data_IF_554589035499
#
_entry.id   IF_554589035499
#
_cell.length_a   1.000
_cell.length_b   1.000
_cell.length_c   1.000
_cell.angle_alpha   90.00
_cell.angle_beta   90.00
_cell.angle_gamma   90.00
#
_symmetry.space_group_name_H-M   'P 1'
#
loop_
_entity.id
_entity.type
_entity.pdbx_description
1 polymer ?
#
# COMPACT_ATOMS: atom_id res chain seq x y z
N UNK A 1 -29.61 29.42 5.47
CA UNK A 1 -29.41 27.82 5.03
C UNK A 1 -30.71 27.72 4.67
N UNK A 2 -29.92 26.60 3.20
CA UNK A 2 -31.05 25.83 2.43
C UNK A 2 -31.07 24.22 2.61
N UNK A 3 -31.63 23.65 2.57
CA UNK A 3 -32.08 22.08 2.11
C UNK A 3 -32.54 21.55 1.22
N UNK A 4 -31.79 20.96 0.14
CA UNK A 4 -32.27 20.47 -1.62
C UNK A 4 -31.61 19.03 -1.57
N UNK A 5 -32.55 18.61 -2.17
CA UNK A 5 -32.44 17.04 -2.74
C UNK A 5 -31.24 16.98 -3.91
N UNK A 6 -30.73 15.60 -3.37
CA UNK A 6 -29.89 15.40 -5.12
C UNK A 6 -30.02 14.86 -6.21
N UNK A 7 -30.77 16.19 -6.73
CA UNK A 7 -30.94 16.46 -8.75
C UNK A 7 -30.69 17.32 -8.74
N UNK A 8 -31.06 16.98 -10.48
CA UNK A 8 -30.77 18.87 -10.79
C UNK A 8 -30.91 19.93 -10.55
N UNK A 9 -32.32 20.32 -9.64
CA UNK A 9 -32.51 21.53 -9.18
C UNK A 9 -31.00 21.72 -8.13
N UNK A 10 -31.02 21.11 -7.30
CA UNK A 10 -30.17 21.04 -6.15
C UNK A 10 -28.38 20.92 -6.61
N UNK A 11 -28.15 20.32 -7.97
CA UNK A 11 -26.99 20.52 -8.74
C UNK A 11 -26.70 21.90 -8.81
N UNK A 12 -27.70 22.40 -9.72
CA UNK A 12 -27.63 24.03 -10.03
C UNK A 12 -27.19 24.90 -8.67
N UNK A 13 -28.36 24.16 -7.80
CA UNK A 13 -28.32 25.30 -6.46
C UNK A 13 -27.15 25.48 -5.94
N UNK A 14 -26.12 24.12 -5.82
CA UNK A 14 -24.88 23.87 -5.32
C UNK A 14 -23.79 24.46 -6.27
N UNK A 15 -23.63 24.13 -7.25
CA UNK A 15 -22.78 24.91 -8.03
C UNK A 15 -22.90 26.14 -8.07
N UNK A 16 -23.98 27.14 -7.93
CA UNK A 16 -24.02 28.69 -7.54
C UNK A 16 -23.09 29.39 -6.18
N UNK A 17 -23.63 28.54 -5.18
CA UNK A 17 -23.49 28.77 -3.85
C UNK A 17 -21.67 28.36 -4.18
N UNK A 18 -21.26 27.07 -4.41
CA UNK A 18 -19.82 27.23 -4.54
C UNK A 18 -19.27 27.81 -5.52
N UNK A 19 -19.26 28.04 -6.57
CA UNK A 19 -18.93 29.11 -7.52
C UNK A 19 -18.75 30.38 -6.78
N UNK A 20 -19.97 31.13 -5.66
CA UNK A 20 -19.54 32.35 -5.28
C UNK A 20 -19.16 32.63 -4.00
N UNK A 21 -17.88 31.49 -3.40
CA UNK A 21 -17.18 31.06 -2.57
C UNK A 21 -18.60 30.96 -1.32
N UNK A 22 -19.36 29.92 -1.39
CA UNK A 22 -20.20 29.30 0.03
C UNK A 22 -19.62 27.92 0.22
N UNK A 23 -20.45 27.73 1.04
CA UNK A 23 -19.62 26.38 1.63
C UNK A 23 -21.06 25.24 1.69
N UNK A 24 -21.16 24.33 1.48
CA UNK A 24 -22.59 23.24 0.55
C UNK A 24 -21.69 21.49 1.60
N UNK A 25 -22.68 21.15 1.92
CA UNK A 25 -23.13 20.04 2.89
C UNK A 25 -22.96 18.94 1.54
N UNK A 26 -22.20 17.82 1.26
CA UNK A 26 -22.58 17.14 0.20
C UNK A 26 -22.64 15.61 0.21
N UNK A 27 -23.60 14.61 -0.31
CA UNK A 27 -23.07 13.58 0.23
C UNK A 27 -22.16 12.74 -0.82
N UNK A 28 -21.77 11.87 0.04
CA UNK A 28 -20.61 11.12 -1.17
C UNK A 28 -20.54 9.25 -1.00
N UNK A 29 -20.29 8.29 -1.51
CA UNK A 29 -20.08 6.81 -1.30
C UNK A 29 -19.44 6.64 0.59
N UNK A 30 -19.32 7.58 0.76
CA UNK A 30 -18.54 6.84 1.89
C UNK A 30 -19.06 8.01 3.48
N UNK A 31 -19.10 9.21 3.28
CA UNK A 31 -19.90 9.93 4.44
C UNK A 31 -20.25 11.58 3.85
N UNK A 32 -21.27 12.16 4.07
CA UNK A 32 -21.25 13.57 4.17
C UNK A 32 -20.18 14.37 4.26
N UNK A 33 -19.82 15.36 3.42
CA UNK A 33 -18.37 16.06 3.16
C UNK A 33 -18.99 17.55 3.32
N UNK A 34 -18.62 18.26 4.24
CA UNK A 34 -18.50 19.62 3.71
C UNK A 34 -17.38 20.34 2.81
N UNK A 35 -17.65 20.85 1.76
CA UNK A 35 -17.39 21.59 0.64
C UNK A 35 -17.30 22.75 0.43
N UNK A 36 -16.22 23.14 -0.44
CA UNK A 36 -15.67 24.70 -0.85
C UNK A 36 -14.92 24.77 -1.88
N UNK A 37 -15.08 25.94 -2.81
CA UNK A 37 -14.43 25.72 -4.22
C UNK A 37 -12.96 25.79 -3.73
N UNK A 38 -11.99 25.15 -4.82
CA UNK A 38 -10.39 25.73 -4.05
C UNK A 38 -9.75 26.71 -4.21
N UNK A 39 -10.61 27.64 -5.08
CA UNK A 39 -9.78 29.08 -5.50
C UNK A 39 -10.41 30.03 -5.40
N UNK A 40 -11.70 29.70 -3.67
CA UNK A 40 -11.92 30.67 -3.30
C UNK A 40 -11.72 30.51 -1.31
N UNK A 41 -10.47 31.09 -1.42
CA UNK A 41 -9.35 30.80 -0.27
C UNK A 41 -10.37 30.51 1.42
N UNK A 42 -11.27 32.02 1.43
CA UNK A 42 -12.25 32.59 2.36
C UNK A 42 -12.99 31.26 2.65
N UNK A 43 -13.88 30.24 1.71
CA UNK A 43 -14.38 29.53 2.03
C UNK A 43 -14.32 28.60 2.24
N UNK A 44 -12.61 27.91 1.38
CA UNK A 44 -11.71 26.75 2.48
C UNK A 44 -11.60 27.19 3.62
N UNK A 45 -11.04 28.25 3.82
CA UNK A 45 -10.53 29.13 5.35
C UNK A 45 -12.37 28.64 6.35
N UNK A 46 -13.41 28.89 6.25
CA UNK A 46 -14.44 28.32 6.98
C UNK A 46 -14.28 27.02 6.75
N UNK A 47 -14.17 26.10 6.09
CA UNK A 47 -14.23 24.53 6.20
C UNK A 47 -13.67 24.13 7.73
N UNK A 48 -12.08 24.93 7.74
CA UNK A 48 -11.11 24.89 8.86
C UNK A 48 -12.28 25.47 10.18
N UNK A 49 -12.97 26.43 10.20
CA UNK A 49 -13.60 27.25 11.49
C UNK A 49 -14.67 26.78 11.68
N UNK A 50 -15.48 26.17 10.72
CA UNK A 50 -16.74 25.16 10.70
C UNK A 50 -16.70 24.09 11.63
N UNK A 51 -15.58 23.11 11.40
CA UNK A 51 -15.19 21.99 12.22
C UNK A 51 -14.23 22.16 13.31
N UNK A 52 -13.61 23.24 13.87
CA UNK A 52 -13.19 23.72 14.91
C UNK A 52 -11.56 22.51 14.34
N UNK A 53 -10.99 22.81 13.08
CA UNK A 53 -9.65 21.47 12.78
C UNK A 53 -8.49 22.70 12.89
N UNK A 54 -7.54 21.54 13.13
CA UNK A 54 -6.49 22.21 13.06
C UNK A 54 -5.45 22.55 12.27
N UNK A 55 -5.52 24.05 11.59
CA UNK A 55 -5.01 24.37 10.23
C UNK A 55 -3.79 23.72 9.47
N UNK A 56 -2.62 22.86 10.32
CA UNK A 56 -1.86 22.32 9.89
C UNK A 56 -2.63 20.98 9.27
N UNK A 57 -3.69 20.34 9.42
CA UNK A 57 -4.19 19.26 8.92
C UNK A 57 -5.02 19.89 7.76
N UNK A 58 -4.10 19.42 6.33
CA UNK A 58 -4.73 19.58 4.80
C UNK A 58 -6.16 19.30 4.57
N UNK A 59 -7.24 19.90 4.16
CA UNK A 59 -8.43 19.28 3.60
C UNK A 59 -8.38 18.87 2.32
N UNK A 60 -8.38 17.15 1.74
CA UNK A 60 -8.43 16.89 0.71
C UNK A 60 -9.20 17.50 -0.09
N UNK A 61 -9.00 17.36 -1.49
CA UNK A 61 -9.32 17.80 -2.67
C UNK A 61 -10.13 16.30 -3.29
N UNK A 62 -11.44 16.79 -3.68
CA UNK A 62 -12.09 15.47 -4.47
C UNK A 62 -12.15 16.09 -5.68
N UNK A 63 -11.54 15.12 -6.80
CA UNK A 63 -11.81 15.31 -8.15
C UNK A 63 -13.16 14.36 -9.11
N UNK A 64 -13.46 15.07 -10.16
CA UNK A 64 -14.40 14.59 -10.56
C UNK A 64 -14.27 13.26 -11.70
N UNK A 65 -12.74 13.10 -11.81
CA UNK A 65 -12.18 11.37 -12.77
C UNK A 65 -10.72 11.60 -12.30
N UNK A 66 -10.21 10.47 -12.62
CA UNK A 66 -8.82 9.82 -12.58
C UNK A 66 -8.11 10.65 -13.20
N UNK A 67 -8.22 11.81 -14.40
CA UNK A 67 -7.13 12.33 -14.96
C UNK A 67 -7.44 14.21 -14.35
N UNK A 68 -8.68 14.34 -13.77
CA UNK A 68 -8.58 15.71 -13.13
C UNK A 68 -8.17 14.96 -11.40
N UNK A 69 -7.65 14.19 -10.60
CA UNK A 69 -6.70 13.41 -10.21
C UNK A 69 -5.71 13.44 -10.10
N UNK A 70 -4.68 13.21 -11.59
CA UNK A 70 -3.64 12.79 -11.66
C UNK A 70 -3.01 14.62 -11.76
N UNK A 71 -3.62 15.47 -12.10
CA UNK A 71 -3.11 16.90 -12.20
C UNK A 71 -2.24 17.01 -10.64
N UNK A 72 -3.25 16.54 -9.94
CA UNK A 72 -2.93 17.13 -8.05
C UNK A 72 -1.94 16.74 -7.70
N UNK A 73 -1.69 14.58 -7.83
CA UNK A 73 -0.77 14.00 -7.61
C UNK A 73 0.40 13.52 -7.96
N UNK A 74 0.20 13.56 -9.66
CA UNK A 74 1.08 13.21 -10.39
C UNK A 74 0.98 11.60 -11.04
N UNK A 75 1.47 11.30 -12.15
CA UNK A 75 1.55 10.27 -12.37
C UNK A 75 1.27 8.52 -11.95
N UNK A 76 2.35 8.71 -11.06
CA UNK A 76 2.77 7.52 -10.23
C UNK A 76 1.86 7.30 -9.32
N UNK A 77 1.60 8.38 -8.71
CA UNK A 77 0.29 8.31 -7.28
C UNK A 77 -0.81 8.13 -7.62
N UNK A 78 -1.37 9.08 -8.61
CA UNK A 78 -2.51 8.69 -9.03
C UNK A 78 -2.98 7.10 -9.93
N UNK A 79 -2.00 6.81 -10.70
CA UNK A 79 -2.20 5.14 -10.78
C UNK A 79 -2.22 3.85 -9.44
N UNK A 80 -1.85 4.07 -8.77
CA UNK A 80 -2.46 3.70 -7.47
C UNK A 80 -3.46 3.81 -7.15
N UNK A 81 -4.35 5.31 -7.22
CA UNK A 81 -5.52 5.85 -6.85
C UNK A 81 -6.36 4.91 -7.79
N UNK A 82 -5.99 4.93 -9.29
CA UNK A 82 -6.89 4.65 -10.65
C UNK A 82 -7.09 2.80 -10.83
N UNK A 83 -6.74 2.07 -9.41
CA UNK A 83 -7.03 0.56 -9.58
C UNK A 83 -8.37 0.62 -8.56
N UNK A 84 -8.55 2.02 -7.80
CA UNK A 84 -9.36 1.64 -6.14
C UNK A 84 -10.60 2.69 -6.51
N UNK A 85 -10.32 3.78 -7.26
CA UNK A 85 -11.58 4.75 -8.38
C UNK A 85 -12.00 4.60 -9.39
N UNK A 86 -13.14 4.98 -9.05
CA UNK A 86 -13.95 5.99 -8.29
C UNK A 86 -14.11 4.85 -6.81
N UNK A 87 -13.59 5.60 -6.08
CA UNK A 87 -14.38 4.61 -4.60
C UNK A 87 -13.69 5.32 -3.60
N UNK A 88 -13.95 4.24 -1.92
CA UNK A 88 -13.11 4.91 -0.71
C UNK A 88 -11.61 5.18 -0.28
N UNK A 89 -11.01 5.36 -1.28
CA UNK A 89 -9.31 6.09 -1.21
C UNK A 89 -9.24 7.28 -1.26
N UNK A 90 -8.48 7.89 -0.59
CA UNK A 90 -7.61 8.60 -0.52
C UNK A 90 -6.55 9.32 -0.44
N UNK A 91 -5.78 9.16 -1.67
CA UNK A 91 -4.19 9.40 -1.66
C UNK A 91 -3.58 10.75 -1.78
N UNK A 92 -2.12 10.50 -1.15
CA UNK A 92 -1.70 11.65 -0.35
C UNK A 92 -0.37 12.12 -1.15
N UNK A 93 -0.12 12.79 -2.23
CA UNK A 93 1.02 12.93 -2.82
C UNK A 93 1.87 14.42 -2.61
N UNK A 94 3.02 14.50 -2.65
CA UNK A 94 3.44 15.96 -2.22
C UNK A 94 2.85 16.98 -1.83
N UNK A 95 1.91 16.73 -0.47
CA UNK A 95 1.21 17.44 0.55
C UNK A 95 0.09 17.37 0.17
N UNK A 96 -0.78 16.96 -0.90
CA UNK A 96 -1.80 17.19 -1.48
C UNK A 96 -2.51 15.57 -1.37
N UNK A 97 -4.00 15.48 -0.90
CA UNK A 97 -4.51 14.73 -0.48
C UNK A 97 -5.20 14.83 -1.74
N UNK A 98 -5.77 13.19 -2.17
CA UNK A 98 -6.82 13.55 -3.87
C UNK A 98 -7.66 12.25 -3.85
N UNK A 99 -9.19 12.67 -4.26
CA UNK A 99 -9.92 11.42 -4.04
C UNK A 99 -11.00 11.28 -5.53
N UNK A 100 -11.13 10.47 -5.84
CA UNK A 100 -12.67 10.21 -6.90
C UNK A 100 -13.51 9.80 -6.19
N UNK A 101 -14.62 9.78 -5.96
CA UNK A 101 -15.65 9.39 -5.38
C UNK A 101 -16.47 8.74 -5.97
N UNK A 102 -16.93 7.62 -4.84
CA UNK A 102 -18.02 6.62 -6.12
C UNK A 102 -19.48 7.00 -5.79
N UNK A 103 -19.89 8.48 -6.48
CA UNK A 103 -20.98 8.93 -6.32
C UNK A 103 -21.69 10.02 -7.41
N UNK A 104 -22.48 9.48 -8.02
CA UNK A 104 -22.75 10.08 -9.44
C UNK A 104 -22.86 11.73 -9.09
N UNK A 105 -23.79 11.69 -8.67
CA UNK A 105 -24.23 13.12 -9.01
C UNK A 105 -23.20 14.06 -8.02
N UNK A 106 -22.13 13.69 -6.92
CA UNK A 106 -21.35 14.38 -6.61
C UNK A 106 -20.41 14.74 -7.42
N UNK A 107 -19.73 13.99 -8.49
CA UNK A 107 -18.72 13.89 -9.50
C UNK A 107 -19.37 15.00 -10.66
N UNK A 108 -20.82 14.99 -11.09
CA UNK A 108 -21.00 15.93 -11.75
C UNK A 108 -20.96 17.27 -11.05
N UNK A 109 -21.22 17.45 -9.63
CA UNK A 109 -21.25 18.90 -9.46
C UNK A 109 -19.43 18.85 -9.15
N UNK A 110 -18.75 18.09 -8.85
CA UNK A 110 -17.13 18.35 -9.25
C UNK A 110 -16.97 18.64 -10.50
N UNK A 111 -17.55 18.19 -11.20
CA UNK A 111 -17.22 18.37 -12.87
C UNK A 111 -17.72 19.72 -13.09
N UNK A 112 -18.57 20.30 -13.01
CA UNK A 112 -19.51 21.97 -12.30
C UNK A 112 -18.88 22.59 -12.08
N UNK A 113 -18.66 22.59 -11.03
CA UNK A 113 -17.00 23.68 -10.52
C UNK A 113 -15.91 23.27 -10.77
N UNK A 114 -15.72 22.93 -12.19
CA UNK A 114 -14.04 22.69 -12.93
C UNK A 114 -13.52 21.90 -12.12
N UNK A 115 -13.75 20.70 -11.73
CA UNK A 115 -13.01 19.20 -11.51
C UNK A 115 -12.49 18.88 -10.39
N UNK A 116 -12.41 19.57 -9.24
CA UNK A 116 -12.24 19.38 -8.29
C UNK A 116 -13.03 20.59 -7.07
N UNK A 117 -12.79 20.20 -6.25
CA UNK A 117 -13.36 20.64 -4.64
C UNK A 117 -12.86 20.37 -3.23
N UNK A 118 -12.39 21.42 -2.92
CA UNK A 118 -12.23 20.79 -1.19
C UNK A 118 -13.34 20.41 -0.21
N UNK A 119 -13.09 19.28 0.05
CA UNK A 119 -13.66 18.69 0.95
C UNK A 119 -13.20 17.54 1.98
N UNK A 120 -13.93 17.86 3.26
CA UNK A 120 -13.59 17.12 4.42
C UNK A 120 -15.36 16.83 5.05
N UNK A 121 -15.18 15.39 6.26
CA UNK A 121 -16.31 15.06 6.44
C UNK A 121 -16.95 16.10 6.96
N UNK A 122 -18.20 15.98 7.05
CA UNK A 122 -19.33 16.84 7.90
C UNK A 122 -19.95 16.45 9.45
N UNK A 123 -18.86 16.61 9.84
CA UNK A 123 -18.90 17.08 11.34
C UNK A 123 -17.82 17.21 11.99
N UNK A 124 -18.38 17.94 13.38
CA UNK A 124 -17.33 18.40 14.25
C UNK A 124 -15.98 17.47 14.36
N UNK A 125 -14.47 18.67 14.44
CA UNK A 125 -13.31 17.25 14.49
C UNK A 125 -13.39 16.35 16.17
N UNK A 126 -13.01 15.13 15.39
CA UNK A 126 -12.57 14.45 16.78
C UNK A 126 -14.53 13.39 16.82
N UNK A 127 -15.18 14.01 16.04
CA UNK A 127 -16.29 13.20 16.16
C UNK A 127 -17.08 12.03 15.13
N UNK A 128 -18.42 11.47 15.33
CA UNK A 128 -18.36 10.45 14.11
C UNK A 128 -18.59 11.49 12.90
N UNK A 129 -18.18 10.83 11.91
CA UNK A 129 -18.47 11.50 10.52
C UNK A 129 -19.73 11.13 10.14
N UNK A 130 -20.59 12.52 9.85
CA UNK A 130 -22.21 12.05 9.73
C UNK A 130 -22.51 11.34 8.08
N UNK A 131 -23.68 10.43 8.42
CA UNK A 131 -24.14 9.48 7.21
C UNK A 131 -25.23 10.01 6.61
N UNK A 132 -25.60 10.89 6.72
CA UNK A 132 -26.81 11.47 6.11
C UNK A 132 -26.80 13.03 6.12
N UNK A 133 -28.45 13.40 5.48
CA UNK A 133 -28.21 14.99 6.06
C UNK A 133 -28.74 15.70 7.41
N UNK A 134 -29.76 14.87 7.96
CA UNK A 134 -30.06 14.72 9.41
C UNK A 134 -29.24 15.29 10.60
N UNK A 135 -27.89 14.19 10.45
CA UNK A 135 -26.77 13.64 10.99
C UNK A 135 -25.76 15.13 11.05
N UNK A 136 -25.46 15.47 9.46
CA UNK A 136 -25.00 16.82 9.57
C UNK A 136 -25.30 18.08 10.18
N UNK A 137 -26.46 18.14 9.36
CA UNK A 137 -27.22 19.44 10.52
C UNK A 137 -27.34 19.52 11.49
N UNK A 138 -27.26 18.24 12.14
CA UNK A 138 -26.72 18.96 13.84
C UNK A 138 -25.54 19.08 14.06
N UNK A 139 -25.00 18.64 13.89
CA UNK A 139 -23.37 18.78 13.99
C UNK A 139 -22.76 20.02 13.77
N UNK A 140 -23.12 20.53 12.31
CA UNK A 140 -22.25 21.83 11.78
C UNK A 140 -23.23 22.08 10.44
N UNK A 141 -24.41 21.54 9.95
CA UNK A 141 -25.46 22.06 8.44
C UNK A 141 -25.82 23.39 9.14
N UNK A 142 -26.15 24.12 10.54
CA UNK A 142 -26.60 25.60 10.63
C UNK A 142 -25.26 26.62 10.02
N UNK A 143 -23.99 26.08 9.56
CA UNK A 143 -23.20 27.06 9.78
C UNK A 143 -22.53 26.89 8.30
N UNK A 144 -22.86 25.70 7.46
CA UNK A 144 -23.32 25.93 6.05
C UNK A 144 -24.51 26.29 5.17
N UNK A 145 -24.10 26.86 4.07
CA UNK A 145 -24.78 28.12 3.53
C UNK A 145 -26.37 27.28 2.77
N UNK A 146 -25.84 25.43 2.24
CA UNK A 146 -26.24 24.91 1.47
C UNK A 146 -26.10 23.22 1.79
N UNK A 147 -27.44 21.99 2.27
CA UNK A 147 -27.28 20.90 2.76
C UNK A 147 -28.38 20.22 1.59
N UNK A 148 -27.22 19.68 0.82
CA UNK A 148 -27.79 18.56 -0.31
C UNK A 148 -28.17 17.27 0.27
N UNK A 149 -29.18 16.75 0.27
CA UNK A 149 -29.87 15.44 1.06
C UNK A 149 -30.23 13.97 -0.16
N UNK A 150 -29.31 13.09 -0.07
CA UNK A 150 -29.18 11.82 -0.77
C UNK A 150 -29.67 10.85 0.06
N UNK A 151 -29.88 11.01 1.38
CA UNK A 151 -30.11 9.94 2.14
C UNK A 151 -28.94 9.33 2.38
N UNK A 152 -28.73 7.91 2.61
CA UNK A 152 -27.45 7.37 3.74
C UNK A 152 -26.68 7.26 3.20
N UNK A 153 -25.30 8.01 3.00
CA UNK A 153 -24.79 7.46 2.36
C UNK A 153 -24.11 5.77 3.02
N UNK A 154 -24.10 4.88 1.55
CA UNK A 154 -24.15 3.29 1.57
C UNK A 154 -22.83 2.76 2.24
N UNK A 155 -21.40 3.87 2.58
CA UNK A 155 -20.16 2.82 2.74
C UNK A 155 -20.32 3.50 4.51
N UNK A 156 -20.63 4.48 5.07
CA UNK A 156 -21.18 4.70 6.43
C UNK A 156 -19.42 4.90 7.37
N UNK A 157 -18.71 5.02 6.21
CA UNK A 157 -17.08 5.11 6.84
C UNK A 157 -16.16 5.97 6.16
N UNK A 158 -15.64 6.55 6.91
CA UNK A 158 -14.57 7.66 6.68
C UNK A 158 -13.37 6.85 5.14
N UNK A 159 -12.79 7.50 4.06
CA UNK A 159 -12.03 6.61 3.10
C UNK A 159 -10.82 6.34 4.05
N UNK A 160 -10.31 5.08 3.33
CA UNK A 160 -8.90 4.85 3.62
C UNK A 160 -8.05 5.72 3.04
N UNK A 161 -6.95 6.96 4.01
CA UNK A 161 -5.82 7.23 3.39
C UNK A 161 -4.84 6.51 3.41
N UNK A 162 -3.77 6.49 2.23
CA UNK A 162 -2.69 6.58 1.52
C UNK A 162 -2.03 7.67 1.75
N UNK A 163 -0.51 7.41 2.38
CA UNK A 163 0.83 8.32 1.55
C UNK A 163 1.62 7.72 0.57
N UNK A 164 1.90 8.31 -0.94
CA UNK A 164 2.41 7.79 -1.33
C UNK A 164 4.15 8.82 -1.66
N UNK A 165 5.08 7.77 -1.10
CA UNK A 165 6.11 8.69 -1.39
C UNK A 165 7.70 7.49 -2.42
N UNK A 166 7.07 8.13 -3.60
CA UNK A 166 7.95 7.48 -4.61
C UNK A 166 7.38 5.55 -4.37
N UNK A 167 8.04 4.60 -4.51
CA UNK A 167 7.57 3.73 -4.53
C UNK A 167 7.03 3.22 -3.30
N UNK A 168 7.28 3.84 -1.99
CA UNK A 168 6.69 3.57 -0.61
C UNK A 168 5.22 3.98 -0.53
N UNK A 169 4.35 2.89 -0.57
CA UNK A 169 2.63 3.27 0.64
C UNK A 169 2.66 3.31 1.83
N UNK A 170 1.99 4.51 2.71
CA UNK A 170 2.11 4.07 4.09
C UNK A 170 0.28 4.36 4.03
N UNK A 171 -0.46 4.02 4.75
CA UNK A 171 -1.65 4.16 5.65
C UNK A 171 -1.39 5.05 6.78
N UNK A 172 -1.83 6.46 6.29
CA UNK A 172 -2.21 7.50 7.24
C UNK A 172 -3.65 7.23 7.96
N UNK A 173 -4.22 6.61 7.87
CA UNK A 173 -5.67 6.05 8.13
C UNK A 173 -6.44 4.98 7.77
N UNK A 174 -6.93 4.16 8.99
CA UNK A 174 -8.12 3.27 7.87
C UNK A 174 -9.26 3.04 7.74
N UNK A 175 -9.18 2.43 6.45
CA UNK A 175 -10.83 2.90 5.59
C UNK A 175 -11.36 1.61 5.23
N UNK A 176 -12.51 1.67 4.37
CA UNK A 176 -13.14 0.42 3.64
C UNK A 176 -11.79 -0.44 2.40
N UNK A 177 -10.77 0.42 1.62
CA UNK A 177 -10.07 -0.02 0.90
C UNK A 177 -8.99 -0.51 1.69
N UNK A 178 -8.49 -1.90 1.55
CA UNK A 178 -7.20 -3.01 2.54
C UNK A 178 -6.54 -2.96 1.56
N UNK A 179 -4.93 -2.59 1.76
CA UNK A 179 -3.82 -2.82 1.29
C UNK A 179 -3.20 -4.41 2.02
N UNK A 180 -2.66 -4.92 1.27
CA UNK A 180 -1.44 -6.14 1.88
C UNK A 180 -0.28 -5.58 2.36
N UNK A 181 -0.22 -6.36 3.67
CA UNK A 181 1.45 -6.15 3.95
C UNK A 181 2.34 -7.03 3.95
N UNK A 182 3.30 -6.31 3.33
CA UNK A 182 4.51 -7.16 3.25
C UNK A 182 5.48 -7.11 4.96
N UNK A 183 5.62 -8.13 5.53
CA UNK A 183 6.57 -8.13 6.62
C UNK A 183 7.68 -8.45 6.37
N UNK A 184 8.35 -8.17 5.47
CA UNK A 184 9.92 -8.05 5.03
C UNK A 184 10.31 -6.41 4.46
N UNK A 185 11.47 -6.54 4.85
CA UNK A 185 12.36 -5.28 4.08
C UNK A 185 13.47 -5.95 3.33
N UNK A 186 12.80 -7.12 2.24
CA UNK A 186 13.44 -7.31 1.15
C UNK A 186 13.27 -6.31 -0.16
N UNK A 187 14.37 -5.69 -0.90
CA UNK A 187 13.58 -5.02 -1.82
C UNK A 187 13.44 -6.03 -3.11
N UNK A 188 13.47 -7.61 -3.25
CA UNK A 188 13.54 -8.25 -4.08
C UNK A 188 11.85 -8.68 -3.77
N UNK A 189 11.43 -8.96 -2.92
CA UNK A 189 10.37 -8.91 -2.53
C UNK A 189 8.94 -7.76 -2.70
N UNK A 190 9.39 -6.77 -2.70
CA UNK A 190 8.89 -5.95 -2.76
C UNK A 190 8.57 -4.85 -4.32
N UNK A 191 9.47 -5.65 -5.05
CA UNK A 191 10.22 -6.17 -6.66
C UNK A 191 9.13 -6.70 -7.07
N UNK A 192 9.07 -8.21 -6.58
CA UNK A 192 8.07 -8.94 -7.28
C UNK A 192 6.57 -8.57 -7.05
N UNK A 193 6.10 -7.84 -5.66
CA UNK A 193 4.97 -7.83 -5.72
C UNK A 193 4.59 -6.56 -6.74
N UNK A 194 5.53 -5.21 -6.68
CA UNK A 194 5.20 -4.33 -8.05
C UNK A 194 5.18 -4.96 -9.18
N UNK A 195 6.14 -6.30 -9.49
CA UNK A 195 5.78 -6.63 -10.88
C UNK A 195 4.29 -7.39 -11.17
N UNK A 196 4.37 -7.43 -10.53
CA UNK A 196 2.11 -8.61 -10.09
C UNK A 196 1.33 -7.05 -9.91
N UNK A 197 1.40 -6.17 -9.69
CA UNK A 197 0.64 -5.30 -9.82
C UNK A 197 -0.11 -5.67 -8.35
N UNK A 198 0.31 -5.51 -7.57
CA UNK A 198 -0.27 -5.89 -5.95
C UNK A 198 0.18 -4.38 -5.33
N UNK A 199 -0.59 -3.70 -4.34
CA UNK A 199 -0.48 -3.11 -3.89
C UNK A 199 -0.62 -3.11 -2.11
N UNK A 200 0.77 -3.01 -2.14
CA UNK A 200 1.56 -3.39 -0.34
C UNK A 200 1.95 -2.38 0.48
N UNK A 201 1.45 -2.37 2.08
CA UNK A 201 2.86 -1.54 2.45
C UNK A 201 3.61 -2.33 3.20
N UNK A 202 5.10 -1.72 3.43
CA UNK A 202 6.12 -2.96 4.13
C UNK A 202 6.00 -2.13 5.88
N UNK A 203 6.07 -3.33 6.05
CA UNK A 203 6.32 -3.52 7.78
C UNK A 203 7.36 -4.41 7.74
N UNK A 204 8.53 -3.72 8.35
CA UNK A 204 10.20 -4.76 8.85
C UNK A 204 9.38 -5.33 10.14
N UNK A 205 9.62 -7.16 10.02
CA UNK A 205 9.68 -7.95 11.27
C UNK A 205 11.11 -7.61 12.17
N UNK A 206 10.63 -7.99 13.54
CA UNK A 206 12.15 -8.05 14.64
C UNK A 206 11.97 -9.48 14.94
N UNK A 207 10.87 -10.48 14.67
CA UNK A 207 11.14 -11.63 14.54
C UNK A 207 12.56 -12.25 14.94
N UNK A 208 12.62 -13.21 15.98
CA UNK A 208 14.43 -13.61 16.21
C UNK A 208 14.14 -15.09 14.89
N UNK A 209 15.07 -15.08 13.94
CA UNK A 209 15.09 -16.08 13.20
C UNK A 209 15.84 -17.51 13.73
N UNK A 210 14.94 -18.54 13.59
CA UNK A 210 15.34 -20.01 14.04
C UNK A 210 16.29 -20.66 13.18
N UNK A 211 17.30 -21.75 13.21
CA UNK A 211 17.84 -22.45 12.32
C UNK A 211 18.19 -23.69 12.50
N UNK A 212 17.44 -24.89 11.76
CA UNK A 212 17.53 -25.88 11.87
C UNK A 212 18.40 -26.41 10.97
N UNK A 213 19.61 -27.05 10.46
CA UNK A 213 20.65 -27.16 9.80
C UNK A 213 19.97 -28.81 8.47
N UNK A 214 19.34 -29.50 9.72
CA UNK A 214 18.92 -30.84 8.80
C UNK A 214 17.85 -30.98 8.77
N UNK A 215 17.05 -29.89 8.69
CA UNK A 215 15.46 -29.78 7.97
C UNK A 215 15.05 -28.39 7.75
N UNK A 216 15.79 -28.01 6.51
CA UNK A 216 15.68 -26.51 6.29
C UNK A 216 14.24 -25.85 5.97
N UNK A 217 13.31 -27.46 5.54
CA UNK A 217 11.84 -27.01 5.21
C UNK A 217 11.14 -26.06 6.49
N UNK A 218 11.50 -26.70 7.56
CA UNK A 218 11.33 -26.31 9.29
C UNK A 218 11.52 -25.05 9.39
N UNK A 219 12.99 -24.77 9.08
CA UNK A 219 13.72 -23.39 9.05
C UNK A 219 12.55 -22.66 8.39
N UNK A 220 12.46 -22.67 7.37
CA UNK A 220 11.44 -21.55 6.61
C UNK A 220 10.59 -21.22 7.13
N UNK A 221 9.81 -22.21 7.53
CA UNK A 221 8.43 -22.42 7.75
C UNK A 221 8.26 -21.50 9.16
N UNK A 222 8.86 -22.07 10.23
CA UNK A 222 8.83 -21.23 11.33
C UNK A 222 9.10 -19.97 11.49
N UNK A 223 10.57 -19.54 10.55
CA UNK A 223 10.80 -18.02 10.32
C UNK A 223 9.66 -17.59 10.15
N UNK A 224 9.27 -17.88 8.39
CA UNK A 224 7.98 -17.28 7.73
C UNK A 224 6.81 -16.62 9.14
N UNK A 225 6.31 -17.85 9.33
CA UNK A 225 5.54 -17.49 10.87
C UNK A 225 5.86 -16.69 11.73
N UNK A 226 6.95 -17.05 12.14
CA UNK A 226 7.21 -15.88 13.44
C UNK A 226 6.89 -14.05 12.72
N UNK A 227 7.87 -14.30 11.19
CA UNK A 227 8.14 -12.91 10.94
C UNK A 227 6.04 -12.18 10.67
N UNK A 228 5.52 -12.86 10.23
CA UNK A 228 4.06 -12.47 10.20
C UNK A 228 3.04 -12.54 11.35
N UNK A 229 3.22 -13.22 12.38
CA UNK A 229 3.22 -12.92 13.56
C UNK A 229 3.52 -11.88 14.91
N UNK A 230 4.60 -11.46 14.67
CA UNK A 230 5.60 -10.24 15.09
C UNK A 230 5.12 -8.79 14.47
N UNK A 231 5.07 -8.56 12.97
CA UNK A 231 4.44 -7.30 12.35
C UNK A 231 2.67 -7.63 12.80
N UNK A 232 2.26 -8.45 12.79
CA UNK A 232 0.13 -8.95 13.49
C UNK A 232 0.52 -8.22 14.67
N UNK A 233 1.30 -8.89 15.52
CA UNK A 233 1.27 -8.07 17.20
C UNK A 233 1.34 -6.62 17.04
N UNK A 234 2.65 -6.38 16.50
CA UNK A 234 3.03 -5.01 16.49
C UNK A 234 1.76 -4.01 16.22
N UNK A 235 0.62 -4.27 15.26
CA UNK A 235 -0.56 -4.05 14.60
C UNK A 235 -1.62 -3.47 15.64
N UNK A 236 -2.37 -2.48 15.36
CA UNK A 236 -3.61 -1.73 16.44
C UNK A 236 -4.75 -2.88 16.00
N UNK A 237 -5.27 -3.99 16.95
CA UNK A 237 -6.19 -4.80 16.56
C UNK A 237 -7.35 -3.87 16.63
N UNK A 238 -7.47 -2.56 16.09
CA UNK A 238 -9.01 -2.12 15.82
C UNK A 238 -8.51 -2.18 14.71
N UNK A 239 -8.00 -1.68 13.43
CA UNK A 239 -7.86 -1.72 12.05
C UNK A 239 -8.28 -2.70 11.62
N UNK A 240 -9.25 -2.22 10.57
CA UNK A 240 -9.40 -3.60 9.30
C UNK A 240 -8.18 -3.77 8.58
N UNK A 241 -7.55 -4.82 8.23
CA UNK A 241 -6.40 -4.73 7.72
C UNK A 241 -6.65 -5.86 6.31
N UNK A 242 -5.46 -5.41 5.25
CA UNK A 242 -5.20 -6.41 4.39
C UNK A 242 -4.06 -7.38 5.16
N UNK A 243 -4.43 -8.67 4.48
CA UNK A 243 -3.72 -9.90 4.93
C UNK A 243 -2.08 -9.41 5.33
N UNK A 244 -1.47 -10.06 5.82
CA UNK A 244 -0.32 -9.80 6.35
C UNK A 244 0.35 -11.06 5.30
N UNK A 245 1.43 -10.79 4.19
CA UNK A 245 2.61 -11.57 3.66
C UNK A 245 3.90 -11.63 4.47
N UNK A 246 4.35 -12.53 4.55
CA UNK A 246 5.80 -12.90 5.13
C UNK A 246 6.68 -13.99 4.36
N UNK A 247 7.54 -14.23 4.19
CA UNK A 247 8.71 -15.09 3.73
C UNK A 247 9.84 -15.07 4.57
N UNK A 248 10.38 -16.15 4.42
CA UNK A 248 11.53 -16.64 5.13
C UNK A 248 12.79 -17.25 3.42
N UNK A 249 13.63 -17.19 3.41
CA UNK A 249 14.75 -17.79 2.46
C UNK A 249 15.91 -17.66 2.74
N UNK A 250 16.30 -19.34 3.19
CA UNK A 250 17.60 -19.77 2.64
C UNK A 250 18.27 -20.31 1.54
N UNK A 251 19.80 -20.53 1.44
CA UNK A 251 20.01 -21.69 0.69
C UNK A 251 20.99 -22.78 1.52
N UNK A 252 20.52 -23.77 1.08
CA UNK A 252 20.91 -25.36 1.62
C UNK A 252 21.87 -26.22 0.71
N UNK A 253 22.89 -26.25 1.20
CA UNK A 253 24.04 -27.51 0.59
C UNK A 253 24.40 -28.50 1.59
N UNK A 254 24.30 -29.51 1.40
CA UNK A 254 25.37 -30.48 2.25
C UNK A 254 24.98 -30.47 3.43
N UNK A 255 23.58 -30.51 4.28
CA UNK A 255 23.46 -30.55 5.38
C UNK A 255 23.49 -28.85 6.03
N UNK A 256 23.99 -27.60 5.12
CA UNK A 256 24.45 -26.43 5.63
C UNK A 256 24.24 -25.67 5.34
N UNK A 257 22.96 -24.50 6.29
CA UNK A 257 22.27 -23.50 5.33
C UNK A 257 23.40 -22.51 5.64
N UNK A 258 23.31 -21.52 4.43
CA UNK A 258 24.07 -20.79 3.79
C UNK A 258 22.91 -19.37 4.16
N UNK A 259 22.66 -18.63 5.57
CA UNK A 259 22.22 -17.63 5.24
C UNK A 259 22.98 -15.89 4.77
N UNK A 260 22.21 -14.66 5.03
CA UNK A 260 23.19 -13.99 4.89
C UNK A 260 24.98 -13.60 5.79
N UNK A 261 25.97 -14.02 4.32
CA UNK A 261 26.97 -13.56 5.12
C UNK A 261 27.60 -12.47 5.69
N UNK A 262 28.28 -12.08 7.17
CA UNK A 262 28.19 -11.23 7.87
C UNK A 262 29.37 -10.02 7.36
N UNK A 263 30.01 -10.46 6.44
CA UNK A 263 30.76 -9.62 5.82
C UNK A 263 31.45 -10.21 4.34
N UNK A 264 32.28 -9.42 3.92
CA UNK A 264 32.53 -10.26 1.86
C UNK A 264 33.47 -10.84 2.01
N UNK A 265 34.09 -11.37 3.21
CA UNK A 265 35.16 -12.88 3.57
C UNK A 265 34.24 -14.13 3.40
N UNK A 266 33.16 -14.23 4.46
CA UNK A 266 32.17 -14.93 4.50
C UNK A 266 31.46 -15.13 3.13
N UNK A 267 31.02 -14.40 2.55
CA UNK A 267 30.47 -13.94 1.28
C UNK A 267 31.16 -15.18 0.07
N UNK A 268 32.61 -14.44 0.17
CA UNK A 268 33.75 -15.27 -0.74
C UNK A 268 33.38 -16.73 -0.66
N UNK A 269 33.70 -17.07 0.85
CA UNK A 269 33.86 -18.22 1.56
C UNK A 269 32.48 -19.20 0.99
N UNK A 270 31.42 -18.80 1.10
CA UNK A 270 30.29 -19.48 0.53
C UNK A 270 30.19 -19.61 -0.90
N UNK A 271 30.68 -18.66 -1.60
CA UNK A 271 30.69 -18.74 -3.03
C UNK A 271 31.80 -19.80 -3.32
N UNK A 272 32.83 -20.23 -2.68
CA UNK A 272 33.67 -20.74 -2.80
C UNK A 272 33.33 -22.56 -2.90
N UNK A 273 32.20 -22.66 -1.36
CA UNK A 273 31.48 -24.08 -1.08
C UNK A 273 30.73 -24.41 -1.79
N UNK A 274 30.12 -23.35 -2.99
CA UNK A 274 28.46 -23.85 -3.76
C UNK A 274 29.52 -23.86 -5.23
N UNK A 275 30.71 -23.34 -5.06
CA UNK A 275 30.98 -23.16 -7.00
C UNK A 275 31.39 -24.72 -7.10
N UNK A 276 31.05 -24.83 -8.48
CA UNK A 276 30.84 -26.39 -9.21
C UNK A 276 29.81 -27.17 -8.62
N UNK A 277 29.10 -26.84 -7.45
CA UNK A 277 27.74 -27.82 -7.00
C UNK A 277 26.02 -27.03 -7.32
N UNK A 278 25.60 -27.81 -7.08
CA UNK A 278 24.06 -27.91 -7.23
C UNK A 278 23.61 -27.68 -5.47
N UNK A 279 23.18 -26.41 -5.10
CA UNK A 279 22.39 -26.03 -3.79
C UNK A 279 20.53 -26.20 -3.63
N UNK A 280 20.02 -25.84 -3.25
CA UNK A 280 18.46 -25.70 -3.09
C UNK A 280 18.47 -24.51 -2.01
N UNK A 281 17.93 -24.40 -3.09
CA UNK A 281 16.61 -22.87 -2.48
C UNK A 281 15.67 -22.62 -1.67
N UNK A 282 15.19 -22.81 -0.33
CA UNK A 282 14.23 -22.94 -0.02
C UNK A 282 13.60 -21.82 0.47
N UNK A 283 11.86 -21.04 0.18
CA UNK A 283 11.37 -20.42 0.72
C UNK A 283 10.52 -20.58 1.33
N UNK A 284 9.81 -20.57 2.50
CA UNK A 284 8.97 -20.43 3.02
C UNK A 284 8.05 -19.00 3.30
N UNK A 285 6.47 -19.19 2.34
CA UNK A 285 5.83 -17.78 2.55
C UNK A 285 4.90 -18.18 3.32
N UNK A 286 4.44 -17.36 4.02
CA UNK A 286 2.73 -17.55 4.72
C UNK A 286 2.16 -16.32 4.98
N UNK A 287 0.98 -16.61 4.80
CA UNK A 287 -0.23 -15.68 5.10
C UNK A 287 -1.16 -16.06 5.71
N UNK A 288 -1.80 -15.40 6.58
CA UNK A 288 -3.00 -15.56 7.41
C UNK A 288 -3.06 -16.53 8.04
N UNK A 289 -1.70 -17.22 8.43
CA UNK A 289 -1.95 -18.43 9.15
C UNK A 289 -1.26 -18.99 8.34
N UNK A 290 -1.79 -19.88 6.95
CA UNK A 290 -1.21 -20.67 6.51
C UNK A 290 0.18 -20.48 5.82
N UNK A 291 1.05 -21.55 5.45
CA UNK A 291 2.33 -21.67 5.53
C UNK A 291 2.39 -22.71 4.22
N UNK A 292 3.22 -22.00 3.06
CA UNK A 292 4.23 -22.93 2.09
C UNK A 292 5.32 -22.80 2.00
N UNK A 293 6.08 -23.99 1.66
CA UNK A 293 7.60 -24.17 1.04
C UNK A 293 7.81 -24.56 -0.32
N UNK A 294 8.17 -23.66 -1.06
CA UNK A 294 8.87 -23.65 -1.78
C UNK A 294 10.20 -24.42 -2.55
N UNK A 295 10.81 -24.81 -3.19
CA UNK A 295 12.01 -25.21 -3.46
C UNK A 295 12.33 -25.06 -5.19
N UNK A 296 14.14 -24.63 -4.82
CA UNK A 296 14.53 -24.62 -6.77
C UNK A 296 15.93 -24.98 -6.34
N UNK A 297 16.70 -25.56 -7.09
CA UNK A 297 17.59 -26.01 -7.62
C UNK A 297 18.33 -25.11 -8.06
N UNK A 298 19.80 -24.66 -7.30
CA UNK A 298 20.55 -23.85 -8.85
C UNK A 298 22.04 -24.63 -8.66
N UNK A 299 22.78 -24.71 -9.97
CA UNK A 299 23.82 -25.13 -10.28
C UNK A 299 24.98 -24.22 -10.79
N UNK A 300 25.60 -23.59 -10.03
CA UNK A 300 26.71 -22.52 -10.08
C UNK A 300 28.05 -23.43 -10.54
N UNK A 301 28.64 -22.50 -11.70
CA UNK A 301 29.81 -23.21 -12.40
C UNK A 301 31.01 -23.18 -11.41
N UNK A 302 31.82 -24.16 -11.86
CA UNK A 302 33.18 -24.25 -11.74
C UNK A 302 34.10 -22.42 -11.76
N UNK A 303 33.71 -21.81 -9.94
CA UNK A 303 34.50 -20.82 -10.02
C UNK A 303 35.47 -20.62 -9.04
N UNK A 304 36.25 -19.48 -9.99
CA UNK A 304 37.98 -19.48 -9.46
C UNK A 304 37.75 -18.45 -8.71
N UNK A 305 38.35 -18.04 -7.54
CA UNK A 305 38.92 -16.54 -6.76
C UNK A 305 38.69 -15.22 -7.82
N UNK A 306 39.27 -15.04 -8.88
CA UNK A 306 39.36 -13.80 -9.60
C UNK A 306 37.58 -13.81 -9.88
N UNK A 307 36.79 -14.83 -10.57
CA UNK A 307 35.61 -14.89 -10.99
C UNK A 307 34.78 -14.14 -9.57
N UNK A 308 34.97 -14.94 -8.31
CA UNK A 308 34.17 -14.70 -7.05
C UNK A 308 34.82 -13.28 -6.72
N UNK A 309 36.04 -12.45 -7.03
CA UNK A 309 36.18 -11.20 -6.31
C UNK A 309 35.31 -10.33 -7.46
N UNK A 310 35.45 -10.61 -8.65
CA UNK A 310 34.64 -9.50 -9.60
C UNK A 310 33.63 -9.69 -9.18
N UNK A 311 32.34 -10.64 -9.11
CA UNK A 311 31.16 -11.02 -8.72
C UNK A 311 30.97 -10.14 -7.28
N UNK A 312 31.82 -10.38 -6.09
CA UNK A 312 31.34 -10.00 -4.71
C UNK A 312 31.62 -8.21 -4.85
N UNK A 313 32.55 -8.06 -5.68
CA UNK A 313 33.56 -6.64 -6.05
C UNK A 313 31.93 -5.77 -6.64
N UNK A 314 31.22 -6.13 -7.54
CA UNK A 314 30.14 -5.67 -8.02
C UNK A 314 28.93 -5.83 -7.77
N UNK A 315 28.53 -6.59 -7.16
CA UNK A 315 27.33 -7.20 -6.24
C UNK A 315 26.98 -6.93 -4.82
N UNK A 316 28.25 -6.70 -3.73
CA UNK A 316 28.25 -6.58 -2.45
C UNK A 316 26.86 -7.89 -1.73
N UNK A 317 26.96 -8.91 -1.68
CA UNK A 317 26.03 -9.90 -1.53
C UNK A 317 25.97 -9.70 -0.34
N UNK A 318 26.17 -9.14 0.99
CA UNK A 318 25.87 -9.49 2.13
C UNK A 318 24.73 -8.81 2.72
N UNK A 319 23.55 -8.97 2.13
CA UNK A 319 22.16 -8.85 2.20
C UNK A 319 21.22 -9.81 1.89
N UNK A 320 22.26 -11.25 1.22
CA UNK A 320 21.60 -12.07 0.42
C UNK A 320 21.74 -13.43 1.44
N UNK A 321 20.88 -14.29 1.19
CA UNK A 321 21.18 -15.44 1.49
C UNK A 321 21.94 -16.66 0.71
N UNK A 322 22.71 -17.03 0.72
CA UNK A 322 23.73 -17.91 0.05
C UNK A 322 25.28 -16.90 -0.69
N UNK A 323 25.12 -15.53 -0.55
CA UNK A 323 25.65 -14.78 -0.55
C UNK A 323 25.61 -13.96 -2.41
N UNK A 324 24.90 -14.45 -3.21
CA UNK A 324 24.29 -14.49 -4.04
C UNK A 324 22.74 -13.85 -4.99
N UNK A 325 22.59 -13.33 -6.04
CA UNK A 325 21.82 -12.73 -6.91
C UNK A 325 21.62 -13.68 -7.99
N UNK A 326 20.53 -13.90 -8.49
CA UNK A 326 20.21 -14.33 -9.81
C UNK A 326 20.15 -13.75 -10.70
N UNK A 327 19.23 -12.55 -10.17
CA UNK A 327 18.53 -11.57 -11.05
C UNK A 327 20.20 -10.33 -11.66
N UNK A 328 21.10 -9.76 -10.31
CA UNK A 328 22.22 -9.36 -11.22
C UNK A 328 23.98 -9.73 -10.61
N UNK A 329 23.99 -9.63 -11.89
CA UNK A 329 25.17 -10.37 -12.43
C UNK A 329 25.16 -12.13 -12.18
N UNK A 330 24.12 -12.43 -11.67
CA UNK A 330 23.82 -14.28 -11.61
C UNK A 330 24.49 -14.86 -12.18
N UNK A 331 24.36 -14.64 -13.90
CA UNK A 331 25.20 -14.89 -15.25
C UNK A 331 26.58 -15.09 -14.94
N UNK A 332 27.47 -14.41 -14.02
CA UNK A 332 28.80 -14.60 -13.76
C UNK A 332 28.84 -15.97 -12.88
N UNK A 333 28.07 -16.17 -12.38
CA UNK A 333 28.35 -17.55 -11.35
C UNK A 333 27.57 -18.64 -11.24
N UNK A 334 26.13 -18.42 -11.99
CA UNK A 334 24.78 -19.55 -12.06
C UNK A 334 25.16 -19.81 -13.44
N UNK A 335 24.97 -21.44 -13.56
CA UNK A 335 25.10 -21.95 -14.90
C UNK A 335 23.72 -22.58 -15.09
N UNK A 336 22.74 -22.86 -14.02
CA UNK A 336 21.65 -23.29 -14.26
C UNK A 336 20.73 -23.35 -13.17
N UNK A 337 19.59 -23.43 -13.09
CA UNK A 337 18.55 -23.83 -12.20
C UNK A 337 17.22 -24.47 -12.59
N UNK A 338 16.39 -25.17 -11.53
CA UNK A 338 15.49 -25.36 -11.92
C UNK A 338 14.10 -25.32 -11.00
N UNK A 339 13.20 -25.32 -10.98
CA UNK A 339 11.98 -24.65 -10.07
C UNK A 339 11.56 -23.36 -10.58
N UNK A 340 11.01 -22.34 -9.89
CA UNK A 340 10.69 -21.22 -9.84
C UNK A 340 11.56 -19.93 -9.25
N UNK A 341 11.75 -19.28 -9.74
CA UNK A 341 12.81 -18.23 -10.11
C UNK A 341 12.78 -17.34 -9.54
N UNK A 342 11.06 -16.70 -9.10
CA UNK A 342 10.60 -15.92 -8.28
C UNK A 342 10.90 -16.40 -6.35
N UNK A 343 11.00 -17.68 -6.31
CA UNK A 343 11.39 -18.45 -5.52
C UNK A 343 13.29 -18.40 -4.69
N UNK A 344 14.08 -18.20 -5.53
CA UNK A 344 15.39 -17.95 -5.34
C UNK A 344 15.52 -16.55 -5.81
N UNK A 345 14.64 -15.63 -5.74
CA UNK A 345 14.61 -14.39 -5.63
C UNK A 345 14.14 -14.06 -4.33
N UNK A 346 13.46 -15.04 -3.29
CA UNK A 346 12.82 -15.11 -2.44
C UNK A 346 11.30 -14.67 -1.90
N UNK A 347 10.62 -14.75 -3.05
CA UNK A 347 8.81 -15.30 -3.08
C UNK A 347 8.37 -15.57 -4.47
N UNK A 348 8.59 -16.96 -4.13
CA UNK A 348 7.49 -17.36 -5.02
C UNK A 348 6.11 -17.06 -5.41
N UNK A 349 5.87 -17.26 -6.41
CA UNK A 349 4.44 -16.55 -6.93
C UNK A 349 3.40 -17.90 -6.70
N UNK A 350 3.54 -19.04 -7.00
CA UNK A 350 2.53 -20.13 -6.79
C UNK A 350 1.48 -19.93 -5.58
N UNK A 351 2.24 -19.92 -4.35
CA UNK A 351 1.19 -19.60 -3.01
C UNK A 351 0.49 -18.46 -3.13
N UNK A 352 1.28 -17.11 -4.00
CA UNK A 352 0.37 -15.85 -4.06
C UNK A 352 -1.12 -16.46 -4.71
N UNK A 353 -0.76 -17.16 -5.84
CA UNK A 353 -1.66 -17.29 -6.85
C UNK A 353 -2.91 -18.16 -5.93
N UNK A 354 -2.49 -19.40 -5.22
CA UNK A 354 -3.43 -20.64 -4.62
C UNK A 354 -4.28 -19.31 -3.97
N UNK A 355 -3.83 -18.17 -2.94
CA UNK A 355 -4.20 -17.35 -1.95
C UNK A 355 -5.27 -16.05 -2.52
N UNK A 356 -5.58 -15.96 -3.91
CA UNK A 356 -5.73 -15.42 -4.86
C UNK A 356 -5.54 -13.93 -3.99
N UNK A 357 -3.81 -14.09 -3.98
CA UNK A 357 -3.60 -12.56 -4.04
C UNK A 357 -3.21 -11.93 -5.26
N UNK A 358 -2.57 -12.31 -5.83
CA UNK A 358 -2.41 -12.03 -7.57
C UNK A 358 -3.34 -13.50 -8.63
N UNK A 359 -3.36 -12.94 -9.93
CA UNK A 359 -4.47 -13.70 -10.81
C UNK A 359 -3.43 -14.22 -11.49
#
# INVERSE_FOLDING_TARGET
>A
MRVVKADDEGLRSAVEILKNGGVAVIPTDTVYGLAAHPDCPAAVERLYTIKARDAKKPIALLASDEAGAEKFLGAEAAAIGARHWPGALTVVSQGEGVRVPDHGWTRRLIAACGGALRVTSANLSGQRAATDAPAALKDIGLSADLVVDDGVSPGGTASTVIQVEGERISVLREGPVRFLTLASGSPRRAKILKDLGVDFVIAKSDAEEVSYPHDPERTVRENALAKGRAVGRARSMTAPQGGILSADTIVWFNGKIYGKPRDLDEAKAYLRELGGNVHTVFTGVAYEGDVKVVKSDVKFRALTDAMIDEYVARVKPTDRAGAYDIDESGNLIVESYSGSYENIMGLPVEPLREWKIVR
#
